data_IF_830542425318
#
_entry.id   IF_830542425318
#
_cell.length_a   1.000
_cell.length_b   1.000
_cell.length_c   1.000
_cell.angle_alpha   90.00
_cell.angle_beta   90.00
_cell.angle_gamma   90.00
#
_symmetry.space_group_name_H-M   'P 1'
#
loop_
_entity.id
_entity.type
_entity.pdbx_description
1 polymer ?
#
# COMPACT_ATOMS: atom_id res chain seq x y z
N UNK A 1 -10.63 -28.78 -10.11
CA UNK A 1 -9.45 -29.24 -9.39
C UNK A 1 -8.37 -27.99 -10.14
N UNK A 2 -8.93 -28.10 -11.43
CA UNK A 2 -8.24 -26.40 -12.17
C UNK A 2 -8.11 -25.22 -11.84
N UNK A 3 -9.10 -24.85 -11.02
CA UNK A 3 -9.21 -23.26 -10.48
C UNK A 3 -8.84 -22.87 -9.01
N UNK A 4 -8.31 -24.61 -8.20
CA UNK A 4 -7.67 -24.12 -7.00
C UNK A 4 -6.42 -23.95 -7.73
N UNK A 5 -5.56 -24.87 -8.30
CA UNK A 5 -4.29 -24.66 -8.74
C UNK A 5 -3.89 -23.42 -9.50
N UNK A 6 -4.75 -22.94 -10.33
CA UNK A 6 -4.31 -21.37 -10.56
C UNK A 6 -4.29 -20.67 -10.14
N UNK A 7 -5.34 -20.35 -9.10
CA UNK A 7 -5.24 -19.27 -8.15
C UNK A 7 -3.79 -19.92 -6.87
N UNK A 8 -3.67 -20.85 -6.59
CA UNK A 8 -2.21 -21.23 -5.80
C UNK A 8 -1.29 -20.23 -6.50
N UNK A 9 -1.11 -20.72 -8.01
CA UNK A 9 -0.12 -20.26 -8.95
C UNK A 9 -0.12 -18.69 -8.80
N UNK A 10 -1.23 -17.72 -8.87
CA UNK A 10 -1.62 -17.05 -8.87
C UNK A 10 -0.55 -16.04 -7.23
N UNK A 11 -1.57 -16.58 -6.57
CA UNK A 11 -1.18 -15.99 -5.01
C UNK A 11 1.08 -16.54 -4.62
N UNK A 12 1.26 -17.27 -5.25
CA UNK A 12 2.54 -18.30 -5.31
C UNK A 12 3.35 -17.03 -6.12
N UNK A 13 2.85 -16.31 -6.80
CA UNK A 13 3.61 -15.51 -8.32
C UNK A 13 3.15 -14.10 -7.37
N UNK A 14 2.34 -13.98 -6.69
CA UNK A 14 2.04 -12.38 -5.89
C UNK A 14 3.19 -11.93 -4.54
N UNK A 15 3.31 -13.31 -4.00
CA UNK A 15 3.94 -13.25 -3.15
C UNK A 15 5.14 -13.34 -3.82
N UNK A 16 5.60 -13.94 -4.14
CA UNK A 16 7.05 -14.04 -5.13
C UNK A 16 7.39 -12.31 -5.51
N UNK A 17 6.65 -12.00 -5.97
CA UNK A 17 6.95 -10.26 -6.60
C UNK A 17 6.95 -9.47 -5.41
N UNK A 18 6.07 -9.24 -4.20
CA UNK A 18 6.20 -8.97 -2.94
C UNK A 18 7.43 -8.77 -2.54
N UNK A 19 8.07 -10.34 -2.34
CA UNK A 19 9.20 -10.79 -1.59
C UNK A 19 10.28 -9.90 -2.19
N UNK A 20 10.43 -9.63 -3.42
CA UNK A 20 11.30 -9.68 -4.44
C UNK A 20 11.21 -8.07 -4.73
N UNK A 21 10.44 -7.03 -3.78
CA UNK A 21 10.28 -5.87 -4.77
C UNK A 21 10.44 -5.30 -2.92
N UNK A 22 10.17 -5.96 -1.99
CA UNK A 22 11.17 -5.67 -0.18
C UNK A 22 12.22 -5.60 -0.50
N UNK A 23 12.96 -7.13 -0.92
CA UNK A 23 14.30 -7.00 -1.14
C UNK A 23 15.26 -5.89 -1.83
N UNK A 24 14.60 -5.66 -2.96
CA UNK A 24 14.97 -4.66 -3.70
C UNK A 24 14.79 -3.90 -2.98
N UNK A 25 13.96 -3.04 -2.52
CA UNK A 25 14.36 -2.08 -1.60
C UNK A 25 15.24 -1.67 -0.72
N UNK A 26 15.50 -2.62 0.53
CA UNK A 26 16.47 -3.22 1.40
C UNK A 26 17.45 -2.87 1.01
N UNK A 27 17.97 -3.33 -0.65
CA UNK A 27 19.41 -3.19 -1.27
C UNK A 27 19.28 -1.67 -1.51
N UNK A 28 18.56 -1.66 -2.22
CA UNK A 28 18.87 0.27 -3.00
C UNK A 28 18.98 1.18 -1.43
N UNK A 29 18.47 0.71 -0.54
CA UNK A 29 18.80 1.32 0.65
C UNK A 29 20.10 1.55 1.59
N UNK A 30 20.60 0.28 1.07
CA UNK A 30 21.79 0.08 1.50
C UNK A 30 22.82 0.39 0.81
N UNK A 31 22.88 0.57 -0.85
CA UNK A 31 23.63 1.60 -1.55
C UNK A 31 23.41 2.73 -1.52
N UNK A 32 22.76 3.45 -0.97
CA UNK A 32 22.43 4.58 -0.89
C UNK A 32 22.95 4.94 0.44
N UNK A 33 22.60 4.64 1.57
CA UNK A 33 23.48 4.72 2.80
C UNK A 33 25.14 4.61 2.57
N UNK A 34 26.17 3.71 1.62
CA UNK A 34 26.90 3.53 1.29
C UNK A 34 27.61 4.62 0.54
N UNK A 35 26.73 5.27 -0.18
CA UNK A 35 26.82 6.35 -1.36
C UNK A 35 27.11 7.33 -0.19
N UNK A 36 26.24 8.10 0.98
CA UNK A 36 26.31 8.81 1.46
C UNK A 36 27.09 8.73 2.61
N UNK A 37 27.74 7.60 3.02
CA UNK A 37 29.07 7.44 3.74
C UNK A 37 30.27 7.67 2.75
N UNK A 38 30.73 7.53 1.23
CA UNK A 38 31.29 7.61 1.00
C UNK A 38 31.41 9.22 0.86
N UNK A 39 30.82 10.17 0.23
CA UNK A 39 30.29 11.62 0.32
C UNK A 39 30.52 12.20 1.82
N UNK A 40 30.45 11.71 2.78
CA UNK A 40 30.69 12.23 4.07
C UNK A 40 32.09 11.90 4.01
N UNK A 41 32.78 10.89 4.06
CA UNK A 41 34.65 10.70 3.56
C UNK A 41 35.16 11.82 3.30
N UNK A 42 34.93 12.00 1.38
CA UNK A 42 35.41 13.08 0.68
C UNK A 42 34.97 14.35 1.23
N UNK A 43 33.99 14.73 2.03
CA UNK A 43 33.48 16.14 2.39
C UNK A 43 34.34 16.32 3.89
N UNK A 44 35.31 15.49 4.70
CA UNK A 44 36.20 15.51 5.61
C UNK A 44 37.06 15.41 5.22
N UNK A 45 37.73 15.17 3.87
CA UNK A 45 38.74 14.86 3.12
C UNK A 45 39.03 16.75 2.76
N UNK A 46 38.16 16.78 2.15
CA UNK A 46 38.06 18.46 1.27
C UNK A 46 38.26 19.13 2.53
N UNK A 47 37.51 19.32 3.62
CA UNK A 47 37.88 19.90 4.85
C UNK A 47 39.09 20.15 5.44
N UNK A 48 39.69 18.87 5.53
CA UNK A 48 40.97 18.87 5.77
C UNK A 48 42.05 19.70 5.02
N UNK A 49 41.53 19.19 3.66
CA UNK A 49 43.02 19.56 2.39
C UNK A 49 42.97 21.54 2.50
N UNK A 50 41.30 21.54 2.39
CA UNK A 50 41.52 23.44 2.53
C UNK A 50 42.00 23.82 3.79
N UNK A 51 42.16 23.05 5.09
CA UNK A 51 42.40 23.98 6.22
C UNK A 51 44.28 24.02 6.30
N UNK A 52 44.57 22.97 5.59
CA UNK A 52 46.21 22.38 5.30
C UNK A 52 46.64 23.22 4.23
N UNK A 53 45.67 24.06 3.37
CA UNK A 53 46.36 24.86 2.43
C UNK A 53 46.21 23.92 0.91
N UNK A 54 46.26 22.85 1.13
CA UNK A 54 46.36 21.82 -0.28
C UNK A 54 45.21 22.26 -1.31
N UNK A 55 45.33 21.84 -2.86
CA UNK A 55 44.35 22.24 -3.86
C UNK A 55 43.26 20.86 -3.51
N UNK A 56 42.43 21.08 -3.33
CA UNK A 56 41.18 20.21 -3.19
C UNK A 56 40.31 20.14 -4.71
N UNK A 57 40.33 20.66 -5.93
CA UNK A 57 39.99 20.92 -6.72
C UNK A 57 39.23 19.12 -7.32
N UNK A 58 40.07 18.52 -7.42
CA UNK A 58 39.67 17.17 -7.53
C UNK A 58 38.45 16.51 -6.69
N UNK A 59 38.63 16.61 -5.60
CA UNK A 59 37.94 16.15 -4.41
C UNK A 59 35.78 17.08 -4.21
N UNK A 60 36.47 18.21 -4.60
CA UNK A 60 35.38 18.62 -4.70
C UNK A 60 34.72 17.85 -6.07
N UNK A 61 35.22 18.22 -7.03
CA UNK A 61 34.47 17.61 -8.44
C UNK A 61 33.72 15.86 -7.90
N UNK A 62 34.52 15.00 -7.19
CA UNK A 62 33.89 14.13 -6.87
C UNK A 62 32.55 14.25 -5.98
N UNK A 63 32.76 14.85 -4.58
CA UNK A 63 31.79 15.19 -4.22
C UNK A 63 30.68 15.76 -4.82
N UNK A 64 30.69 16.53 -5.64
CA UNK A 64 29.61 17.21 -6.51
C UNK A 64 28.90 15.96 -7.45
N UNK A 65 29.71 14.82 -8.32
CA UNK A 65 29.07 13.67 -8.82
C UNK A 65 28.36 12.90 -7.70
N UNK A 66 28.88 12.37 -6.98
CA UNK A 66 28.30 11.70 -5.51
C UNK A 66 27.37 12.05 -5.37
N UNK A 67 26.89 13.33 -4.89
CA UNK A 67 26.16 14.41 -4.86
C UNK A 67 24.89 13.83 -5.90
N UNK A 68 25.19 14.25 -7.02
CA UNK A 68 24.19 13.45 -7.86
C UNK A 68 23.94 12.28 -8.17
N UNK A 69 24.34 11.39 -7.72
CA UNK A 69 24.22 9.63 -7.89
C UNK A 69 23.18 9.72 -6.44
N UNK A 70 23.67 10.38 -5.73
CA UNK A 70 23.15 10.25 -4.39
C UNK A 70 21.44 10.31 -4.45
N UNK A 71 21.37 11.62 -4.92
CA UNK A 71 19.45 12.42 -5.23
C UNK A 71 18.94 11.64 -6.54
N UNK A 72 19.56 11.31 -7.81
CA UNK A 72 18.97 9.80 -8.58
C UNK A 72 18.85 9.09 -7.65
N UNK A 73 19.88 8.19 -6.86
CA UNK A 73 19.15 6.67 -6.59
C UNK A 73 18.20 6.89 -5.45
N UNK A 74 18.04 8.37 -4.39
CA UNK A 74 16.52 8.67 -3.70
C UNK A 74 15.78 8.78 -4.03
N UNK A 75 15.66 9.02 -5.43
CA UNK A 75 14.08 9.02 -6.53
C UNK A 75 14.02 7.77 -6.65
N UNK A 76 14.94 6.94 -6.74
CA UNK A 76 14.43 5.39 -7.29
C UNK A 76 14.20 4.74 -6.04
N UNK A 77 14.78 4.82 -5.03
CA UNK A 77 14.35 4.32 -3.63
C UNK A 77 12.69 4.82 -3.57
N UNK A 78 12.65 6.44 -3.51
CA UNK A 78 11.09 6.65 -3.48
C UNK A 78 10.09 6.26 -4.19
N UNK A 79 10.33 5.85 -5.57
CA UNK A 79 9.59 5.01 -6.26
C UNK A 79 9.37 4.07 -5.94
N UNK A 80 10.69 2.69 -5.37
CA UNK A 80 10.21 1.71 -4.90
C UNK A 80 8.84 1.39 -3.78
N UNK A 81 9.53 2.44 -2.66
CA UNK A 81 8.89 2.48 -1.57
C UNK A 81 7.37 2.77 -2.15
N UNK A 82 6.77 4.07 -2.56
CA UNK A 82 5.80 3.75 -2.97
C UNK A 82 4.78 3.25 -3.95
N UNK A 83 5.30 1.93 -4.57
CA UNK A 83 4.76 0.85 -5.23
C UNK A 83 4.68 0.13 -4.49
N UNK A 84 5.73 -0.24 -3.21
CA UNK A 84 5.51 -1.56 -2.37
C UNK A 84 4.22 -0.60 -1.38
N UNK A 85 4.69 0.59 -1.11
CA UNK A 85 3.21 1.01 -0.04
C UNK A 85 1.47 0.97 -0.71
N UNK A 86 1.41 0.97 -1.92
CA UNK A 86 0.40 1.02 -2.70
C UNK A 86 -0.32 -0.55 -2.65
N UNK A 87 0.51 -1.72 -3.09
CA UNK A 87 0.12 -3.11 -2.98
C UNK A 87 0.31 -3.39 -1.38
N UNK A 88 0.56 -2.59 -0.44
CA UNK A 88 0.25 -2.80 1.06
C UNK A 88 -1.03 -2.57 1.23
N UNK A 89 -1.71 -0.91 0.93
CA UNK A 89 -2.88 -0.99 0.60
C UNK A 89 -3.75 -1.64 0.18
N UNK A 90 -3.53 -2.48 -0.61
CA UNK A 90 -4.69 -3.96 -1.58
C UNK A 90 -4.86 -4.79 -0.21
N UNK A 91 -3.80 -4.88 0.31
CA UNK A 91 -3.88 -6.02 1.58
C UNK A 91 -4.97 -6.08 2.16
N UNK A 92 -6.28 -6.43 2.76
CA UNK A 92 -7.11 -6.37 3.52
C UNK A 92 -6.66 -6.86 4.96
N UNK A 93 -7.11 -6.99 6.25
CA UNK A 93 -7.15 -7.18 7.47
C UNK A 93 -7.23 -8.93 7.24
N UNK A 94 -6.43 -9.17 8.50
CA UNK A 94 -6.02 -10.05 9.09
C UNK A 94 -7.34 -11.16 10.09
N UNK A 95 -7.78 -12.13 9.29
CA UNK A 95 -9.26 -12.62 10.10
C UNK A 95 -8.79 -13.16 10.95
N UNK A 96 -9.58 -13.32 12.04
CA UNK A 96 -8.89 -14.32 13.27
C UNK A 96 -9.49 -15.52 13.08
N UNK A 97 -8.41 -16.50 13.83
CA UNK A 97 -8.80 -17.56 14.03
C UNK A 97 -10.52 -18.07 14.22
N UNK A 98 -11.21 -17.66 14.87
CA UNK A 98 -12.43 -18.13 15.18
C UNK A 98 -13.76 -18.03 13.99
N UNK A 99 -13.05 -17.02 12.83
CA UNK A 99 -14.20 -16.55 12.16
C UNK A 99 -14.07 -17.48 11.24
N UNK A 100 -15.32 -17.79 10.65
CA UNK A 100 -15.84 -18.95 9.68
C UNK A 100 -15.11 -18.52 8.49
N UNK A 101 -14.45 -19.35 7.63
CA UNK A 101 -13.80 -19.27 5.96
C UNK A 101 -14.55 -19.63 5.22
N UNK A 102 -15.34 -18.32 4.70
CA UNK A 102 -16.58 -18.26 3.55
C UNK A 102 -16.27 -17.75 2.63
N UNK A 103 -15.99 -18.20 1.18
CA UNK A 103 -15.83 -17.81 -0.03
C UNK A 103 -17.48 -16.27 0.06
N UNK A 104 -18.44 -16.64 0.03
CA UNK A 104 -19.40 -15.98 -0.34
C UNK A 104 -20.31 -16.03 1.19
N UNK A 105 -21.80 -14.90 1.04
CA UNK A 105 -22.07 -14.17 2.20
C UNK A 105 -23.63 -15.12 2.58
N UNK A 106 -23.97 -16.71 1.81
CA UNK A 106 -24.49 -17.60 1.95
C UNK A 106 -23.95 -18.25 3.30
N UNK A 107 -22.70 -18.22 3.39
CA UNK A 107 -22.45 -19.20 4.19
C UNK A 107 -21.73 -17.95 5.92
N UNK A 108 -22.51 -17.21 5.95
CA UNK A 108 -22.65 -16.28 7.11
C UNK A 108 -23.23 -17.10 8.35
N UNK A 109 -22.53 -17.49 9.30
CA UNK A 109 -23.00 -17.88 10.45
C UNK A 109 -24.14 -17.30 11.28
N UNK A 110 -25.33 -17.64 11.40
CA UNK A 110 -26.13 -17.08 12.83
C UNK A 110 -25.77 -17.31 14.36
N UNK A 111 -25.32 -16.47 14.71
CA UNK A 111 -24.82 -16.58 16.11
C UNK A 111 -25.49 -17.01 17.04
N UNK A 112 -26.90 -16.05 16.61
CA UNK A 112 -28.33 -15.35 17.03
C UNK A 112 -29.25 -14.87 16.82
N UNK A 113 -30.25 -14.98 17.33
CA UNK A 113 -31.52 -13.73 16.69
C UNK A 113 -32.56 -13.60 18.24
N UNK A 114 -32.83 -12.35 18.48
CA UNK A 114 -33.03 -12.30 19.51
C UNK A 114 -34.52 -12.36 19.63
N UNK A 115 -35.06 -11.89 18.10
CA UNK A 115 -36.70 -11.95 17.84
C UNK A 115 -37.20 -12.78 16.76
N UNK A 116 -38.61 -13.18 16.96
CA UNK A 116 -39.62 -13.75 15.48
C UNK A 116 -39.98 -12.48 14.42
N UNK A 117 -39.00 -12.07 13.38
CA UNK A 117 -40.05 -11.63 12.32
C UNK A 117 -41.31 -11.91 12.03
N UNK A 118 -42.53 -10.84 12.30
CA UNK A 118 -43.81 -10.69 12.03
C UNK A 118 -43.49 -10.88 9.97
N UNK A 119 -43.91 -12.10 9.79
CA UNK A 119 -44.02 -12.37 8.84
C UNK A 119 -45.69 -12.29 8.03
N UNK A 120 -46.14 -11.61 7.72
CA UNK A 120 -47.79 -11.27 6.90
C UNK A 120 -47.91 -11.36 5.66
N UNK A 121 -48.75 -12.01 4.90
CA UNK A 121 -48.54 -11.17 3.93
C UNK A 121 -49.25 -9.67 3.64
N UNK A 122 -48.53 -9.41 2.90
CA UNK A 122 -48.62 -7.82 2.70
C UNK A 122 -47.94 -7.44 3.13
N UNK A 123 -46.75 -6.83 4.14
CA UNK A 123 -45.96 -6.52 4.68
C UNK A 123 -45.51 -5.58 3.34
N UNK A 124 -45.50 -3.89 3.26
CA UNK A 124 -45.14 -2.98 2.79
C UNK A 124 -43.60 -2.78 2.89
N UNK A 125 -42.70 -2.76 1.85
CA UNK A 125 -41.07 -2.52 1.93
C UNK A 125 -40.86 -1.17 2.37
N UNK A 126 -40.06 -0.89 3.45
CA UNK A 126 -39.72 0.36 4.19
C UNK A 126 -39.55 1.67 2.63
N UNK A 127 -39.49 1.50 1.47
CA UNK A 127 -39.03 2.48 0.39
C UNK A 127 -40.95 2.64 0.25
N UNK A 128 -41.46 1.70 -0.01
CA UNK A 128 -43.00 2.12 0.01
C UNK A 128 -43.70 3.11 1.00
N UNK A 129 -43.19 2.79 1.93
CA UNK A 129 -43.75 3.38 3.53
C UNK A 129 -43.37 4.66 3.42
N UNK A 130 -42.04 4.97 3.24
CA UNK A 130 -41.38 6.25 3.28
C UNK A 130 -42.42 6.99 2.04
N UNK A 131 -42.82 6.70 0.76
CA UNK A 131 -43.26 7.27 -0.02
C UNK A 131 -44.87 7.45 0.39
N UNK A 132 -45.40 6.79 0.52
CA UNK A 132 -47.06 6.73 1.32
C UNK A 132 -47.25 7.72 2.70
N UNK A 133 -46.33 7.68 3.47
CA UNK A 133 -45.87 9.06 4.63
C UNK A 133 -45.75 10.67 4.16
N UNK A 134 -44.84 10.27 3.59
CA UNK A 134 -44.39 11.49 2.34
C UNK A 134 -42.98 12.36 3.22
N UNK A 135 -42.30 11.51 4.29
CA UNK A 135 -41.48 11.72 5.11
C UNK A 135 -40.26 11.73 4.10
N UNK A 136 -40.31 11.28 2.87
CA UNK A 136 -38.90 11.41 2.45
C UNK A 136 -39.21 11.43 0.84
N UNK A 137 -38.77 12.55 -0.13
CA UNK A 137 -39.17 12.14 -1.51
C UNK A 137 -37.85 11.70 -2.20
N UNK A 138 -38.06 10.27 -2.48
CA UNK A 138 -37.38 9.98 -3.32
C UNK A 138 -37.36 10.13 -4.77
N UNK A 139 -38.18 10.34 -5.04
CA UNK A 139 -38.53 11.30 -6.61
C UNK A 139 -37.75 12.36 -6.91
N UNK A 140 -37.93 13.74 -5.98
CA UNK A 140 -37.26 14.96 -6.54
C UNK A 140 -35.69 15.29 -6.37
N UNK A 141 -34.95 13.98 -5.99
CA UNK A 141 -33.72 13.78 -6.42
C UNK A 141 -33.13 13.35 -7.51
N UNK A 142 -33.87 12.77 -8.29
CA UNK A 142 -33.60 12.20 -9.95
C UNK A 142 -34.30 13.36 -10.94
N UNK A 143 -34.82 14.27 -10.61
CA UNK A 143 -34.77 14.74 -11.87
C UNK A 143 -34.25 16.10 -11.78
N UNK A 144 -33.04 16.51 -11.07
CA UNK A 144 -32.13 17.43 -11.33
C UNK A 144 -30.79 17.01 -11.90
N UNK A 145 -30.46 15.65 -12.58
CA UNK A 145 -29.46 15.42 -13.10
C UNK A 145 -29.63 15.63 -14.66
#
# INVERSE_FOLDING_TARGET
>A
MAKAYSHFITLYFSLFAFTTESCINVICQFKLENLRKEFNKINKEVSKLKHVGGNASKLIKESEETKKLITDKEVGVGKTLSLLNSKLETIGNLIHNSVPISTNEANNVMVRSRSKKKVEPKLKNHVDLVELLEIVDTKKDHEGA
#
